data_IF_747628316274
#
_entry.id   IF_747628316274
#
_cell.length_a   1.000
_cell.length_b   1.000
_cell.length_c   1.000
_cell.angle_alpha   90.00
_cell.angle_beta   90.00
_cell.angle_gamma   90.00
#
_symmetry.space_group_name_H-M   'P 1'
#
loop_
_entity.id
_entity.type
_entity.pdbx_description
1 polymer ?
#
# COMPACT_ATOMS: atom_id res chain seq x y z
N UNK A 1 -29.01 19.66 -25.92
CA UNK A 1 -27.93 19.52 -27.06
C UNK A 1 -26.88 18.51 -26.13
N UNK A 2 -26.17 17.92 -26.62
CA UNK A 2 -25.46 16.58 -25.90
C UNK A 2 -24.07 17.44 -25.53
N UNK A 3 -23.78 17.31 -24.38
CA UNK A 3 -21.91 17.05 -24.15
C UNK A 3 -21.58 17.25 -23.00
N UNK A 4 -21.92 16.19 -22.02
CA UNK A 4 -20.93 16.09 -20.38
C UNK A 4 -20.58 15.01 -20.67
N UNK A 5 -20.26 13.81 -21.65
CA UNK A 5 -20.02 12.56 -21.41
C UNK A 5 -18.63 12.16 -21.55
N UNK A 6 -17.66 13.09 -22.00
CA UNK A 6 -16.19 12.96 -22.77
C UNK A 6 -15.22 13.34 -22.09
N UNK A 7 -15.48 14.01 -20.54
CA UNK A 7 -13.90 13.49 -19.66
C UNK A 7 -13.92 12.54 -19.01
N UNK A 8 -14.97 11.52 -18.81
CA UNK A 8 -14.17 10.59 -17.88
C UNK A 8 -13.80 9.63 -18.37
N UNK A 9 -14.37 9.20 -20.19
CA UNK A 9 -14.06 8.50 -21.03
C UNK A 9 -12.44 8.11 -21.74
N UNK A 10 -12.44 10.04 -21.12
CA UNK A 10 -10.71 10.51 -21.60
C UNK A 10 -9.37 10.44 -20.53
N UNK A 11 -9.98 9.83 -19.60
CA UNK A 11 -8.88 9.67 -18.21
C UNK A 11 -9.04 8.06 -18.21
N UNK A 12 -10.15 7.35 -18.56
CA UNK A 12 -9.90 6.13 -18.48
C UNK A 12 -9.25 5.46 -20.12
N UNK A 13 -9.58 5.92 -20.97
CA UNK A 13 -8.34 6.29 -22.34
C UNK A 13 -7.10 6.23 -22.13
N UNK A 14 -6.64 7.09 -21.35
CA UNK A 14 -5.51 7.32 -21.06
C UNK A 14 -4.85 6.49 -20.11
N UNK A 15 -5.64 5.67 -19.25
CA UNK A 15 -5.00 5.12 -18.06
C UNK A 15 -4.65 3.42 -18.55
N UNK A 16 -5.43 2.86 -19.66
CA UNK A 16 -5.33 1.77 -20.67
C UNK A 16 -4.25 1.90 -21.43
N UNK A 17 -3.83 3.47 -22.16
CA UNK A 17 -2.70 3.39 -22.54
C UNK A 17 -1.56 3.14 -22.12
N UNK A 18 -1.76 3.53 -20.90
CA UNK A 18 -0.76 4.41 -19.90
C UNK A 18 -0.28 2.75 -19.31
N UNK A 19 -1.20 2.32 -19.06
CA UNK A 19 -1.00 0.61 -18.56
C UNK A 19 -0.16 -0.49 -19.55
N UNK A 20 -0.76 -0.14 -20.70
CA UNK A 20 -0.25 -0.68 -22.02
C UNK A 20 1.47 -0.40 -22.22
N UNK A 21 2.05 0.81 -22.51
CA UNK A 21 3.20 1.21 -22.50
C UNK A 21 3.92 1.31 -21.17
N UNK A 22 3.28 1.15 -19.98
CA UNK A 22 4.36 0.77 -18.69
C UNK A 22 4.50 -0.69 -18.96
N UNK A 23 3.50 -2.09 -19.33
CA UNK A 23 3.74 -3.18 -19.34
C UNK A 23 5.02 -3.15 -20.55
N UNK A 24 5.03 -2.61 -21.59
CA UNK A 24 6.37 -2.68 -22.60
C UNK A 24 7.68 -2.39 -21.82
N UNK A 25 7.71 -1.63 -21.00
CA UNK A 25 9.08 -1.45 -20.36
C UNK A 25 9.06 0.71 -20.40
N UNK A 26 8.29 1.09 -20.88
CA UNK A 26 8.01 2.79 -20.72
C UNK A 26 8.33 3.00 -19.58
N UNK A 27 9.24 4.02 -19.26
CA UNK A 27 10.11 4.44 -18.44
C UNK A 27 9.22 5.75 -17.69
N UNK A 28 8.86 6.39 -19.00
CA UNK A 28 7.40 7.69 -18.93
C UNK A 28 6.44 7.54 -18.31
N UNK A 29 5.85 6.03 -18.98
CA UNK A 29 4.40 5.36 -18.34
C UNK A 29 4.90 4.93 -16.82
N UNK A 30 5.67 4.23 -16.38
CA UNK A 30 6.27 4.16 -15.05
C UNK A 30 6.10 4.89 -14.08
N UNK A 31 6.97 6.06 -14.91
CA UNK A 31 7.02 7.46 -13.87
C UNK A 31 6.58 8.21 -13.57
N UNK A 32 5.09 8.08 -14.36
CA UNK A 32 3.22 8.65 -14.30
C UNK A 32 2.93 8.37 -13.19
N UNK A 33 2.76 6.66 -13.17
CA UNK A 33 2.44 5.99 -12.48
C UNK A 33 3.25 5.79 -11.00
N UNK A 34 4.40 6.04 -10.76
CA UNK A 34 5.07 6.41 -9.66
C UNK A 34 4.43 7.70 -9.10
N UNK A 35 4.56 8.24 -9.74
CA UNK A 35 3.69 9.84 -9.36
C UNK A 35 2.60 9.77 -8.73
N UNK A 36 2.20 9.08 -9.55
CA UNK A 36 0.36 9.33 -8.84
C UNK A 36 0.03 8.12 -7.66
N UNK A 37 0.84 7.08 -7.52
CA UNK A 37 1.23 6.08 -6.37
C UNK A 37 1.77 6.64 -5.29
N UNK A 38 2.89 7.28 -5.17
CA UNK A 38 4.00 7.34 -4.25
C UNK A 38 3.05 7.90 -3.00
N UNK A 39 2.46 8.44 -2.92
CA UNK A 39 1.67 8.94 -1.79
C UNK A 39 0.60 8.14 -1.19
N UNK A 40 -0.31 7.55 -1.76
CA UNK A 40 -0.83 6.51 -0.87
C UNK A 40 -0.42 4.86 -0.57
N UNK A 41 0.61 4.54 -1.74
CA UNK A 41 1.18 3.36 -1.14
C UNK A 41 2.33 3.86 0.01
N UNK A 42 2.92 5.02 0.20
CA UNK A 42 3.59 5.55 1.31
C UNK A 42 2.92 5.50 3.10
N UNK A 43 1.72 5.89 2.08
CA UNK A 43 0.96 6.25 3.99
C UNK A 43 0.14 4.74 4.47
N UNK A 44 -0.06 4.03 3.31
CA UNK A 44 -0.56 2.78 3.04
C UNK A 44 1.10 1.87 4.10
N UNK A 45 2.05 1.81 3.70
CA UNK A 45 3.41 1.20 4.53
C UNK A 45 3.45 1.67 5.45
N UNK A 46 3.01 2.90 6.25
CA UNK A 46 2.99 3.38 7.38
C UNK A 46 2.47 3.33 8.36
N UNK A 47 1.02 2.85 7.42
CA UNK A 47 0.09 2.50 8.47
C UNK A 47 0.17 0.85 9.15
N UNK A 48 0.58 0.24 7.97
CA UNK A 48 1.09 -1.51 8.59
C UNK A 48 2.24 -1.42 9.04
N UNK A 49 3.36 -0.54 8.97
CA UNK A 49 4.06 -0.82 9.37
C UNK A 49 5.08 0.34 10.51
N UNK A 50 4.71 0.57 11.72
CA UNK A 50 5.11 1.54 12.44
C UNK A 50 6.42 1.90 12.18
N UNK A 51 7.60 0.85 12.44
CA UNK A 51 8.70 1.52 12.09
C UNK A 51 9.35 1.99 10.76
N UNK A 52 9.35 3.05 10.48
CA UNK A 52 9.96 4.13 9.45
C UNK A 52 10.42 3.92 8.45
N UNK A 53 11.69 3.19 8.82
CA UNK A 53 12.95 2.50 7.99
C UNK A 53 12.30 1.55 7.06
N UNK A 54 11.64 0.53 7.78
CA UNK A 54 10.54 -0.70 7.59
C UNK A 54 9.90 -0.37 6.17
N UNK A 55 8.91 0.50 6.77
CA UNK A 55 8.16 0.96 5.45
C UNK A 55 8.31 1.53 4.61
N UNK A 56 9.63 2.53 4.71
CA UNK A 56 10.31 3.01 3.31
C UNK A 56 10.51 2.06 2.51
N UNK A 57 10.91 0.99 3.26
CA UNK A 57 12.02 -0.59 2.60
C UNK A 57 10.59 -0.91 1.74
N UNK A 58 9.57 -1.28 2.27
CA UNK A 58 8.42 -1.98 1.89
C UNK A 58 7.89 -0.87 0.89
N UNK A 59 7.62 0.21 0.90
CA UNK A 59 7.40 1.30 -0.12
C UNK A 59 8.25 1.27 -1.37
N UNK A 60 9.74 0.97 -1.12
CA UNK A 60 10.55 0.81 -2.09
C UNK A 60 10.61 -0.48 -2.86
N UNK A 61 10.18 -1.65 -1.98
CA UNK A 61 10.11 -2.79 -2.37
C UNK A 61 8.68 -3.17 -3.15
N UNK A 62 7.88 -2.26 -3.17
CA UNK A 62 6.55 -2.56 -3.94
C UNK A 62 6.41 -2.31 -5.02
N UNK A 63 7.32 -0.51 -5.73
CA UNK A 63 7.43 -0.10 -6.56
C UNK A 63 8.30 -1.02 -7.69
N UNK A 64 9.55 -1.32 -7.35
CA UNK A 64 10.56 -2.69 -7.68
C UNK A 64 9.94 -3.39 -8.54
N UNK A 65 9.49 -4.59 -7.31
CA UNK A 65 7.77 -5.82 -7.67
C UNK A 65 6.48 -5.35 -8.71
N UNK A 66 6.47 -3.46 -8.65
CA UNK A 66 5.84 -3.53 -9.76
C UNK A 66 6.36 -3.09 -11.24
N UNK A 67 7.28 -2.71 -10.85
CA UNK A 67 8.40 -2.86 -12.56
C UNK A 67 8.59 -4.30 -12.94
N UNK A 68 9.16 -5.76 -11.70
CA UNK A 68 9.53 -6.55 -12.05
C UNK A 68 8.20 -7.44 -12.64
N UNK A 69 7.44 -7.18 -12.04
CA UNK A 69 5.70 -8.55 -12.05
C UNK A 69 4.92 -7.45 -13.32
N UNK A 70 5.27 -6.57 -14.05
CA UNK A 70 4.16 -5.65 -14.89
C UNK A 70 3.34 -6.65 -15.47
N UNK A 71 4.02 -7.18 -16.16
CA UNK A 71 3.25 -8.42 -17.19
C UNK A 71 1.88 -8.95 -16.33
N UNK A 72 2.31 -9.47 -15.43
CA UNK A 72 1.26 -10.17 -14.59
C UNK A 72 -0.15 -9.22 -14.54
N UNK A 73 0.04 -7.67 -14.15
CA UNK A 73 -0.90 -7.31 -14.16
C UNK A 73 -1.98 -7.53 -15.49
N UNK A 74 -3.56 -7.56 -15.07
CA UNK A 74 -4.20 -8.23 -15.98
C UNK A 74 -5.51 -7.27 -15.73
N UNK A 75 -5.92 -6.73 -17.28
CA UNK A 75 -7.07 -5.66 -17.70
C UNK A 75 -6.22 -4.54 -16.36
N UNK A 76 -7.38 -3.26 -16.08
CA UNK A 76 -7.06 -1.40 -15.80
C UNK A 76 -6.83 -1.54 -14.80
N UNK A 77 -6.91 -2.00 -13.59
CA UNK A 77 -7.10 -2.01 -12.32
C UNK A 77 -5.55 -2.04 -11.40
N UNK A 78 -4.96 -1.13 -12.22
CA UNK A 78 -3.37 -0.96 -11.42
C UNK A 78 -3.77 -0.86 -9.90
N UNK A 79 -4.47 -0.23 -9.54
CA UNK A 79 -4.48 0.30 -8.03
C UNK A 79 -4.79 -0.93 -7.59
N UNK A 80 -5.52 -1.67 -7.49
CA UNK A 80 -5.69 -2.98 -6.77
C UNK A 80 -5.07 -4.12 -6.46
N UNK A 81 -4.09 -4.02 -7.95
CA UNK A 81 -2.81 -4.67 -8.07
C UNK A 81 -1.39 -3.93 -7.22
N UNK A 82 -1.71 -2.91 -7.59
CA UNK A 82 -0.51 -2.65 -6.47
C UNK A 82 -0.62 -2.30 -5.30
N UNK A 83 -1.67 -1.94 -4.45
CA UNK A 83 -2.16 -2.17 -3.37
C UNK A 83 -1.77 -3.48 -2.60
N UNK A 84 -2.13 -4.89 -3.59
CA UNK A 84 -1.56 -6.39 -3.26
C UNK A 84 -0.81 -6.36 -3.28
N UNK A 85 0.49 -5.98 -3.60
CA UNK A 85 2.24 -6.11 -3.89
C UNK A 85 2.30 -5.55 -2.44
N UNK A 86 1.97 -4.04 -2.38
CA UNK A 86 2.18 -3.10 -0.86
C UNK A 86 2.20 -4.49 0.07
N UNK A 87 0.32 -4.88 0.11
CA UNK A 87 0.00 -5.62 1.27
C UNK A 87 1.10 -6.36 1.72
N UNK A 88 1.31 -7.63 0.27
CA UNK A 88 2.21 -8.62 0.67
C UNK A 88 3.54 -8.78 0.89
N UNK A 89 4.11 -7.15 0.72
CA UNK A 89 5.92 -7.06 1.17
C UNK A 89 5.65 -6.58 2.18
N UNK A 90 4.46 -5.44 2.85
CA UNK A 90 4.68 -5.75 4.05
C UNK A 90 4.56 -6.52 5.20
N UNK A 91 3.41 -7.65 4.91
CA UNK A 91 3.06 -8.98 5.59
C UNK A 91 4.64 -9.99 5.51
N UNK A 92 5.34 -9.52 4.83
CA UNK A 92 6.48 -10.50 4.66
C UNK A 92 7.42 -10.15 5.53
N UNK A 93 7.56 -8.40 5.56
CA UNK A 93 8.94 -7.91 6.20
C UNK A 93 8.75 -7.78 7.69
N UNK A 94 7.17 -7.57 7.79
CA UNK A 94 6.89 -8.00 9.51
C UNK A 94 6.96 -9.68 9.95
N UNK A 95 6.55 -10.44 9.13
CA UNK A 95 7.14 -11.56 9.24
C UNK A 95 8.28 -11.78 9.53
N UNK A 96 8.78 -11.76 8.47
CA UNK A 96 10.42 -11.78 8.85
C UNK A 96 11.77 -11.34 9.88
N UNK A 97 10.89 -9.78 10.39
CA UNK A 97 11.03 -9.20 11.77
C UNK A 97 9.94 -9.91 13.01
N UNK A 98 9.04 -11.02 12.93
CA UNK A 98 8.98 -11.38 13.97
C UNK A 98 9.87 -12.61 14.10
N UNK A 99 10.24 -13.00 13.09
CA UNK A 99 11.07 -14.40 13.14
C UNK A 99 12.35 -14.13 13.50
N UNK A 100 13.05 -13.01 13.17
CA UNK A 100 14.27 -12.51 13.48
C UNK A 100 14.35 -12.18 14.79
N UNK A 101 13.63 -11.81 15.56
CA UNK A 101 12.87 -11.59 16.75
C UNK A 101 13.04 -12.43 17.72
N UNK A 102 12.15 -13.83 16.75
CA UNK A 102 11.95 -14.95 18.13
C UNK A 102 13.25 -15.55 18.44
N UNK A 103 14.10 -15.86 17.01
CA UNK A 103 15.56 -15.81 17.00
C UNK A 103 16.59 -14.84 18.13
N UNK A 104 16.46 -13.80 18.10
CA UNK A 104 16.69 -12.51 19.24
C UNK A 104 16.31 -12.94 20.50
N UNK A 105 14.99 -13.36 20.80
CA UNK A 105 14.41 -13.37 22.05
C UNK A 105 14.68 -14.61 22.52
N UNK A 106 15.41 -15.59 22.59
CA UNK A 106 16.28 -16.51 23.03
C UNK A 106 17.23 -16.17 23.57
N UNK A 107 17.69 -14.43 23.27
CA UNK A 107 17.99 -14.19 24.16
C UNK A 107 18.01 -12.71 25.14
N UNK A 108 17.00 -12.24 24.83
CA UNK A 108 16.97 -10.83 26.14
C UNK A 108 15.23 -10.56 25.87
N UNK A 109 14.78 -10.29 27.15
CA UNK A 109 13.41 -9.63 27.31
C UNK A 109 13.48 -8.32 27.24
N UNK A 110 12.41 -7.69 26.55
CA UNK A 110 12.13 -6.16 27.24
C UNK A 110 11.02 -6.02 26.09
N UNK A 111 9.79 -4.88 27.58
CA UNK A 111 8.81 -4.59 27.05
C UNK A 111 8.41 -3.15 26.88
N UNK A 112 7.48 -2.75 26.02
CA UNK A 112 7.74 -0.94 25.40
C UNK A 112 6.38 -0.75 25.99
N UNK A 113 6.21 0.38 27.10
CA UNK A 113 4.92 1.33 26.91
C UNK A 113 4.67 2.64 26.10
N UNK A 114 3.46 2.79 26.03
CA UNK A 114 2.60 3.09 25.14
C UNK A 114 2.49 4.50 24.85
N UNK A 115 2.49 5.18 23.68
CA UNK A 115 2.69 6.94 23.38
C UNK A 115 1.60 7.70 22.95
N UNK A 116 1.13 8.32 24.22
CA UNK A 116 -0.23 9.55 23.95
C UNK A 116 -0.14 10.15 23.04
N UNK A 117 -1.04 10.49 21.86
CA UNK A 117 -2.00 11.48 21.36
C UNK A 117 -3.12 11.31 20.44
N UNK A 118 -3.95 12.60 20.72
CA UNK A 118 -4.88 12.50 19.34
C UNK A 118 -6.24 11.59 20.00
N UNK A 119 -6.74 12.09 21.56
CA UNK A 119 -7.50 11.74 22.26
C UNK A 119 -8.90 11.97 21.42
N UNK A 120 -9.45 12.50 21.13
CA UNK A 120 -11.58 13.25 20.82
C UNK A 120 -12.09 12.77 19.70
N UNK A 121 -11.27 12.34 18.67
CA UNK A 121 -11.41 11.89 17.32
C UNK A 121 -11.42 10.84 17.34
N UNK A 122 -10.05 10.05 17.93
CA UNK A 122 -9.45 8.48 17.79
C UNK A 122 -10.56 7.75 18.87
N UNK A 123 -10.87 8.38 20.09
CA UNK A 123 -11.77 7.67 20.92
C UNK A 123 -13.08 7.06 20.16
N UNK A 124 -13.48 8.10 19.63
CA UNK A 124 -14.95 7.41 18.56
C UNK A 124 -15.13 6.53 17.98
N UNK A 125 -13.61 6.67 16.84
CA UNK A 125 -13.41 5.58 16.26
C UNK A 125 -12.52 4.47 16.57
N UNK A 126 -11.49 4.51 17.24
CA UNK A 126 -11.02 3.16 18.19
C UNK A 126 -12.16 2.52 18.96
N UNK A 127 -13.27 2.97 19.49
CA UNK A 127 -13.96 2.38 20.48
C UNK A 127 -15.20 1.56 19.69
N UNK A 128 -15.07 2.04 18.46
CA UNK A 128 -15.87 1.64 17.16
C UNK A 128 -15.42 0.44 15.99
N UNK A 129 -13.95 0.64 16.28
CA UNK A 129 -13.01 -0.56 15.63
C UNK A 129 -12.53 -1.53 16.27
N UNK A 130 -12.15 -1.13 17.66
CA UNK A 130 -12.26 -2.41 19.06
C UNK A 130 -13.05 -3.71 18.76
N UNK A 131 -14.29 -2.68 18.65
CA UNK A 131 -15.56 -4.01 18.37
C UNK A 131 -15.39 -5.29 16.71
N UNK A 132 -14.70 -4.51 16.34
CA UNK A 132 -14.33 -5.28 14.89
C UNK A 132 -13.16 -6.41 14.98
N UNK A 133 -13.32 -7.83 14.60
CA UNK A 133 -12.55 -8.31 14.30
C UNK A 133 -11.34 -8.00 13.09
N UNK A 134 -10.25 -8.67 13.07
CA UNK A 134 -8.96 -7.94 12.11
C UNK A 134 -9.46 -8.01 10.60
N UNK A 135 -10.53 -9.37 10.62
CA UNK A 135 -11.25 -9.07 9.32
C UNK A 135 -11.92 -8.06 8.35
N UNK A 136 -12.29 -7.09 8.93
CA UNK A 136 -12.89 -6.17 8.88
C UNK A 136 -12.14 -4.75 8.96
N UNK A 137 -10.65 -4.60 9.13
CA UNK A 137 -9.88 -3.20 8.85
C UNK A 137 -9.53 -3.49 7.54
N UNK A 138 -9.16 -4.54 6.84
CA UNK A 138 -8.91 -4.49 5.11
C UNK A 138 -10.00 -4.13 4.61
N UNK A 139 -11.23 -4.32 4.99
CA UNK A 139 -12.52 -3.14 3.85
C UNK A 139 -12.77 -1.39 4.16
N UNK A 140 -12.17 -1.16 5.08
CA UNK A 140 -11.95 0.30 5.33
C UNK A 140 -11.05 1.38 4.57
N UNK A 141 -9.92 0.65 3.75
CA UNK A 141 -8.40 1.08 3.34
C UNK A 141 -8.55 1.38 1.90
N UNK A 142 -9.31 0.63 0.97
CA UNK A 142 -9.73 -0.61 0.06
C UNK A 142 -11.15 0.36 -0.54
#
# INVERSE_FOLDING_TARGET
MRGSGNHITRLEEDLTDLVRAFKDGDRDAFRTLYDFFQTPIYRFCRHMIADEAMAKDAFQETFIRMYEHRMELRGENVRSWLFTIARRVCLNQLRTRRLAHIEFDETFHANPEPVERDVVLKERIDKALEQLPMTLREALVL
#
